data_IF_995065944380
#
_entry.id   IF_995065944380
#
_cell.length_a   1.000
_cell.length_b   1.000
_cell.length_c   1.000
_cell.angle_alpha   90.00
_cell.angle_beta   90.00
_cell.angle_gamma   90.00
#
_symmetry.space_group_name_H-M   'P 1'
#
loop_
_entity.id
_entity.type
_entity.pdbx_description
1 polymer ?
#
# COMPACT_ATOMS: atom_id res chain seq x y z
N UNK A 1 -10.38 15.99 12.59
CA UNK A 1 -9.99 15.95 11.41
C UNK A 1 -10.48 17.70 11.05
N UNK A 2 -11.72 18.15 11.15
CA UNK A 2 -11.86 19.48 11.16
C UNK A 2 -11.26 20.53 11.79
N UNK A 3 -10.44 20.13 12.79
CA UNK A 3 -10.06 20.84 13.48
C UNK A 3 -8.40 21.49 12.86
N UNK A 4 -7.92 20.35 12.28
CA UNK A 4 -6.76 20.59 11.75
C UNK A 4 -7.02 21.48 10.03
N UNK A 5 -8.14 21.37 9.66
CA UNK A 5 -8.45 21.77 8.44
C UNK A 5 -8.50 23.61 8.64
N UNK A 6 -9.01 24.31 10.17
CA UNK A 6 -9.06 25.18 9.94
C UNK A 6 -7.92 25.76 10.50
N UNK A 7 -6.65 25.13 11.31
CA UNK A 7 -5.01 25.95 11.85
C UNK A 7 -4.63 25.65 10.17
N UNK A 8 -4.90 24.77 9.38
CA UNK A 8 -3.96 24.97 8.51
C UNK A 8 -4.72 25.77 7.44
N UNK A 9 -6.02 26.47 7.41
CA UNK A 9 -6.42 27.06 6.49
C UNK A 9 -5.93 28.94 6.74
N UNK A 10 -5.69 28.99 8.24
CA UNK A 10 -5.08 30.00 8.98
C UNK A 10 -3.95 30.40 8.56
N UNK A 11 -3.14 29.32 8.83
CA UNK A 11 -1.78 28.92 8.12
C UNK A 11 -1.81 29.42 6.75
N UNK A 12 -2.12 28.67 6.20
CA UNK A 12 -2.38 29.32 4.36
C UNK A 12 -3.38 30.35 4.32
N UNK A 13 -3.60 30.96 4.62
CA UNK A 13 -4.11 32.77 4.60
C UNK A 13 -2.96 33.35 4.84
N UNK A 14 -2.77 33.02 6.20
CA UNK A 14 -0.75 34.09 6.56
C UNK A 14 0.12 33.68 5.60
N UNK A 15 0.32 32.86 5.01
CA UNK A 15 1.71 32.22 4.32
C UNK A 15 1.12 32.54 2.51
N UNK A 16 -0.34 33.16 2.69
CA UNK A 16 -1.17 34.20 1.16
C UNK A 16 -0.27 35.27 1.09
N UNK A 17 -0.61 35.70 2.27
CA UNK A 17 -0.72 37.36 2.24
C UNK A 17 0.36 37.75 2.95
N UNK A 18 0.98 37.61 3.88
CA UNK A 18 1.57 38.43 4.73
C UNK A 18 3.41 37.39 4.64
N UNK A 19 3.68 35.77 4.86
CA UNK A 19 5.10 35.27 5.04
C UNK A 19 5.59 35.30 3.14
N UNK A 20 4.18 34.89 2.26
CA UNK A 20 4.50 34.78 0.88
C UNK A 20 5.85 33.18 0.42
N UNK A 21 5.86 32.78 1.89
CA UNK A 21 6.55 31.84 1.81
C UNK A 21 6.10 30.33 1.81
N UNK A 22 6.86 29.13 1.43
CA UNK A 22 6.48 27.75 1.89
C UNK A 22 4.64 27.41 1.31
N UNK A 23 4.24 28.16 0.45
CA UNK A 23 2.77 28.24 -0.21
C UNK A 23 1.88 26.34 0.07
N UNK A 24 3.04 25.86 -0.84
CA UNK A 24 2.89 24.32 -1.05
C UNK A 24 3.19 23.27 -0.22
N UNK A 25 3.86 23.93 0.96
CA UNK A 25 4.18 22.70 2.28
C UNK A 25 3.71 21.97 2.62
N UNK A 26 3.19 20.73 2.11
CA UNK A 26 2.07 19.39 2.62
C UNK A 26 2.99 18.83 3.60
N UNK A 27 2.50 18.50 4.43
CA UNK A 27 3.07 16.99 5.47
C UNK A 27 2.07 16.29 5.21
N UNK A 28 2.62 14.69 4.99
CA UNK A 28 1.56 14.11 5.78
C UNK A 28 1.23 13.64 7.13
N UNK A 29 0.17 12.86 7.62
CA UNK A 29 -0.05 12.56 8.44
C UNK A 29 1.35 11.89 9.64
N UNK A 30 1.78 10.62 9.29
CA UNK A 30 3.13 10.21 9.45
C UNK A 30 3.88 10.74 9.42
N UNK A 31 4.43 11.77 8.57
CA UNK A 31 5.45 12.87 8.47
C UNK A 31 5.33 13.70 10.41
N UNK A 32 3.94 14.26 10.11
CA UNK A 32 3.96 15.15 11.27
C UNK A 32 4.29 14.32 12.24
N UNK A 33 3.29 13.69 12.39
CA UNK A 33 3.52 12.18 13.53
C UNK A 33 5.28 11.70 14.16
N UNK A 34 5.98 11.53 12.86
CA UNK A 34 7.51 11.25 13.16
C UNK A 34 8.25 12.07 13.24
N UNK A 35 7.74 13.53 13.33
CA UNK A 35 8.35 14.82 13.34
C UNK A 35 7.94 15.29 15.09
N UNK A 36 7.29 14.88 15.87
CA UNK A 36 6.45 15.25 17.07
C UNK A 36 7.33 14.30 17.63
N UNK A 37 7.72 15.00 18.79
CA UNK A 37 8.50 14.82 20.06
C UNK A 37 7.44 13.89 21.16
N UNK A 38 6.86 12.80 21.19
CA UNK A 38 5.75 12.27 21.67
C UNK A 38 6.04 12.45 22.82
N UNK A 39 6.37 13.40 23.85
CA UNK A 39 6.57 13.55 25.01
C UNK A 39 5.62 14.63 25.90
N UNK A 40 4.97 14.82 26.71
CA UNK A 40 4.08 15.86 27.57
C UNK A 40 4.59 17.09 27.41
N UNK A 41 5.78 17.09 27.73
CA UNK A 41 6.35 18.29 27.42
C UNK A 41 5.76 19.11 26.44
N UNK A 42 6.08 18.40 25.16
CA UNK A 42 5.74 18.77 23.85
C UNK A 42 4.77 19.23 23.91
N UNK A 43 3.43 18.22 24.01
CA UNK A 43 2.06 18.88 23.88
C UNK A 43 1.75 19.85 25.00
N UNK A 44 2.14 20.20 26.20
CA UNK A 44 1.76 21.41 26.75
C UNK A 44 2.25 22.90 26.51
N UNK A 45 3.64 22.71 25.32
CA UNK A 45 4.27 23.31 24.46
C UNK A 45 3.52 23.59 23.61
N UNK A 46 2.99 22.69 23.12
CA UNK A 46 2.36 22.78 21.33
C UNK A 46 0.60 23.74 21.91
N UNK A 47 0.17 23.01 23.00
CA UNK A 47 -1.55 23.34 23.48
C UNK A 47 -1.22 24.70 24.40
N UNK A 48 -0.32 25.18 24.58
CA UNK A 48 0.03 26.36 25.92
C UNK A 48 -1.00 27.27 25.67
N UNK A 49 -1.84 27.76 24.88
CA UNK A 49 -2.78 28.52 24.56
C UNK A 49 -4.14 27.98 25.55
N UNK A 50 -3.98 26.63 25.73
CA UNK A 50 -5.53 25.72 26.36
C UNK A 50 -5.07 26.28 28.22
N UNK A 51 -4.06 26.07 28.59
CA UNK A 51 -3.67 26.18 29.44
C UNK A 51 -4.02 27.73 29.95
N UNK A 52 -3.76 28.01 29.56
CA UNK A 52 -3.35 30.15 29.52
C UNK A 52 -4.90 30.33 29.10
N UNK A 53 -6.01 30.05 28.87
CA UNK A 53 -7.28 30.40 28.89
C UNK A 53 -7.70 29.99 30.00
N UNK A 54 -7.19 28.81 30.76
CA UNK A 54 -7.73 28.40 32.03
C UNK A 54 -7.57 29.77 33.04
N UNK A 55 -5.95 29.86 33.49
CA UNK A 55 -5.64 30.85 34.28
C UNK A 55 -6.52 32.48 33.87
N UNK A 56 -6.34 32.34 32.43
CA UNK A 56 -7.01 33.60 32.14
C UNK A 56 -8.72 33.56 32.97
N UNK A 57 -9.44 32.69 32.70
CA UNK A 57 -10.81 32.51 33.18
C UNK A 57 -11.05 32.49 34.14
N UNK A 58 -9.51 32.11 34.81
CA UNK A 58 -9.87 32.18 36.75
C UNK A 58 -9.43 33.07 36.93
N UNK A 59 -8.82 33.90 36.88
CA UNK A 59 -8.31 35.66 36.84
C UNK A 59 -9.45 36.17 36.87
N UNK A 60 -10.36 36.07 35.87
CA UNK A 60 -12.03 36.64 35.45
C UNK A 60 -12.84 36.34 36.44
N UNK A 61 -12.81 34.86 36.65
CA UNK A 61 -13.71 34.55 37.58
C UNK A 61 -13.79 34.97 39.15
N UNK A 62 -12.51 34.57 39.41
CA UNK A 62 -11.88 35.69 40.74
C UNK A 62 -12.62 37.19 41.14
N UNK A 63 -12.22 37.76 40.32
CA UNK A 63 -12.75 38.94 39.83
C UNK A 63 -13.67 39.56 40.02
N UNK A 64 -14.85 39.01 39.03
CA UNK A 64 -15.74 39.36 38.61
C UNK A 64 -17.12 38.57 38.80
N UNK A 65 -16.69 37.09 39.04
CA UNK A 65 -17.93 36.11 38.99
C UNK A 65 -17.92 35.31 39.97
N UNK A 66 -17.64 36.18 41.59
CA UNK A 66 -18.03 35.05 42.78
C UNK A 66 -19.37 33.71 42.65
N UNK A 67 -20.27 34.64 41.74
CA UNK A 67 -21.66 33.56 41.81
C UNK A 67 -21.71 32.89 40.71
N UNK A 68 -20.53 32.36 39.84
CA UNK A 68 -20.87 31.76 38.44
C UNK A 68 -19.12 30.62 38.96
N UNK A 69 -18.60 30.97 39.73
CA UNK A 69 -17.49 29.84 40.32
C UNK A 69 -18.08 28.43 39.72
N UNK A 70 -18.75 27.77 39.98
CA UNK A 70 -18.88 26.55 39.96
C UNK A 70 -19.31 26.73 38.38
N UNK A 71 -19.88 27.07 37.17
CA UNK A 71 -19.97 27.06 36.10
C UNK A 71 -18.49 26.92 35.53
N UNK A 72 -17.63 28.28 36.09
CA UNK A 72 -16.08 27.96 35.02
C UNK A 72 -15.29 26.91 35.48
N UNK A 73 -15.76 26.58 36.50
CA UNK A 73 -14.65 25.27 37.03
C UNK A 73 -14.62 24.11 36.30
N UNK A 74 -15.70 23.85 35.33
CA UNK A 74 -15.75 22.59 34.28
C UNK A 74 -14.65 23.08 32.86
N UNK A 75 -15.24 24.67 32.39
CA UNK A 75 -14.06 24.86 31.02
C UNK A 75 -12.43 24.76 31.92
N UNK A 76 -12.28 25.28 32.83
CA UNK A 76 -11.07 25.81 33.56
C UNK A 76 -10.41 24.31 33.49
N UNK A 77 -11.07 23.34 33.97
CA UNK A 77 -10.22 21.78 34.41
C UNK A 77 -9.94 20.76 33.17
N UNK A 78 -11.32 21.47 32.39
CA UNK A 78 -10.93 20.48 30.98
C UNK A 78 -9.71 21.24 29.73
N UNK A 79 -9.57 22.86 30.17
CA UNK A 79 -8.94 23.47 29.64
C UNK A 79 -6.94 23.04 29.95
N UNK A 80 -6.61 23.23 31.49
CA UNK A 80 -5.91 22.78 32.16
C UNK A 80 -5.59 21.50 31.79
N UNK A 81 -6.19 20.48 31.62
CA UNK A 81 -6.05 19.00 31.33
C UNK A 81 -5.73 18.48 29.61
N UNK A 82 -6.05 19.58 29.16
CA UNK A 82 -6.55 19.03 27.82
C UNK A 82 -5.12 18.63 26.98
N UNK A 83 -3.90 19.12 27.52
CA UNK A 83 -2.84 18.56 26.71
C UNK A 83 -2.35 17.36 27.55
N UNK A 84 -2.71 16.80 28.44
CA UNK A 84 -2.24 15.57 29.12
C UNK A 84 -3.45 14.79 28.13
N UNK A 85 -4.37 14.92 28.43
CA UNK A 85 -6.18 14.24 27.57
C UNK A 85 -5.51 13.79 26.33
N UNK A 86 -4.91 15.01 25.07
CA UNK A 86 -4.22 14.93 24.13
C UNK A 86 -2.52 14.07 23.85
N UNK A 87 -1.92 13.99 25.02
CA UNK A 87 -0.86 13.13 24.87
C UNK A 87 -1.40 11.71 25.54
N UNK A 88 -2.30 11.42 26.03
CA UNK A 88 -2.78 10.01 26.37
C UNK A 88 -3.52 9.33 25.43
N UNK A 89 -4.07 10.17 24.78
CA UNK A 89 -5.13 9.40 23.46
C UNK A 89 -4.08 9.23 22.11
N UNK A 90 -3.05 10.10 22.13
CA UNK A 90 -1.69 10.26 21.09
C UNK A 90 -0.98 9.21 21.56
N UNK A 91 -0.88 8.27 22.71
CA UNK A 91 -0.28 7.00 22.75
C UNK A 91 -0.29 6.22 21.75
N UNK A 92 0.65 6.00 21.07
CA UNK A 92 0.59 4.74 20.31
C UNK A 92 0.46 3.34 21.14
N UNK A 93 -0.18 2.47 21.08
CA UNK A 93 -0.50 1.18 21.79
C UNK A 93 0.25 0.46 20.76
N UNK A 94 1.73 -0.29 21.06
CA UNK A 94 1.60 -1.27 20.17
C UNK A 94 1.27 -2.39 20.72
N UNK A 95 0.09 -2.78 19.52
CA UNK A 95 -0.22 -3.84 19.67
C UNK A 95 0.73 -5.08 19.74
N UNK A 96 1.35 -5.93 20.63
CA UNK A 96 1.78 -7.09 19.88
C UNK A 96 1.86 -7.54 18.23
N UNK A 97 2.36 -7.55 17.83
CA UNK A 97 1.98 -8.37 16.44
C UNK A 97 1.38 -9.46 16.49
N UNK A 98 0.59 -9.42 16.38
CA UNK A 98 -0.11 -11.13 16.48
C UNK A 98 0.50 -11.96 14.76
N UNK A 99 1.23 -12.89 15.24
CA UNK A 99 1.52 -13.88 14.34
C UNK A 99 0.26 -14.72 13.53
N UNK A 100 0.26 -14.26 12.78
CA UNK A 100 -1.25 -14.97 11.45
C UNK A 100 -1.29 -15.96 11.95
N UNK A 101 -2.51 -16.99 12.38
CA UNK A 101 -2.64 -18.16 12.37
C UNK A 101 -2.74 -19.40 11.07
N UNK A 102 -2.17 -20.40 10.71
CA UNK A 102 -2.13 -20.73 9.67
C UNK A 102 -3.41 -21.04 9.13
N UNK A 103 -4.57 -20.58 9.42
CA UNK A 103 -5.77 -20.39 8.98
C UNK A 103 -6.00 -19.00 8.30
N UNK A 104 -5.49 -17.73 9.27
CA UNK A 104 -5.47 -17.05 8.57
C UNK A 104 -4.35 -16.77 7.05
N UNK A 105 -3.18 -17.56 7.46
CA UNK A 105 -2.38 -17.06 6.48
C UNK A 105 -2.68 -18.04 5.26
N UNK A 106 -3.88 -18.93 5.07
CA UNK A 106 -4.42 -19.81 3.97
C UNK A 106 -5.20 -18.86 3.33
N UNK A 107 -5.89 -17.93 4.14
CA UNK A 107 -7.28 -17.51 4.00
C UNK A 107 -6.63 -15.91 3.01
N UNK A 108 -5.33 -15.71 3.44
CA UNK A 108 -4.56 -14.53 2.63
C UNK A 108 -4.25 -14.92 1.64
N UNK A 109 -3.70 -16.19 1.46
CA UNK A 109 -2.98 -16.55 0.36
C UNK A 109 -3.82 -16.87 -0.89
N UNK A 110 -5.76 -17.17 -0.75
CA UNK A 110 -6.60 -17.36 -1.47
C UNK A 110 -6.82 -16.49 -1.94
N UNK A 111 -6.71 -15.10 -1.20
CA UNK A 111 -7.47 -13.70 -1.23
C UNK A 111 -6.42 -13.22 -2.50
N UNK A 112 -4.97 -13.01 -2.24
CA UNK A 112 -3.94 -12.58 -2.99
C UNK A 112 -3.93 -13.84 -4.20
N UNK A 113 -4.28 -14.97 -4.46
CA UNK A 113 -4.52 -15.57 -5.87
C UNK A 113 -5.52 -15.26 -6.60
N UNK A 114 -6.75 -15.11 -5.83
CA UNK A 114 -7.75 -14.62 -6.59
C UNK A 114 -7.74 -13.11 -7.09
N UNK A 115 -6.77 -12.06 -6.32
CA UNK A 115 -6.47 -10.70 -6.64
C UNK A 115 -5.38 -10.90 -7.79
N UNK A 116 -4.66 -12.05 -8.23
CA UNK A 116 -3.56 -12.11 -9.31
C UNK A 116 -4.15 -12.89 -10.46
N UNK A 117 -5.47 -13.77 -9.99
CA UNK A 117 -6.45 -13.65 -11.35
C UNK A 117 -6.97 -12.77 -12.29
N UNK A 118 -7.11 -11.72 -11.23
CA UNK A 118 -7.35 -10.26 -12.10
C UNK A 118 -6.49 -9.71 -13.68
N UNK A 119 -5.13 -10.16 -12.90
CA UNK A 119 -3.82 -9.51 -13.52
C UNK A 119 -3.39 -10.96 -14.81
N UNK A 120 -3.97 -11.57 -14.27
CA UNK A 120 -3.90 -13.05 -15.07
C UNK A 120 -4.61 -12.59 -15.92
N UNK A 121 -5.32 -12.68 -15.63
CA UNK A 121 -6.77 -12.70 -17.05
C UNK A 121 -6.72 -11.55 -18.52
N UNK A 122 -6.76 -10.43 -17.38
CA UNK A 122 -6.56 -8.78 -17.81
C UNK A 122 -5.49 -8.43 -18.61
N UNK A 123 -4.32 -8.94 -17.94
CA UNK A 123 -2.71 -8.32 -18.30
C UNK A 123 -2.60 -8.41 -19.84
N UNK A 124 -3.13 -9.14 -20.69
CA UNK A 124 -2.63 -9.82 -21.65
C UNK A 124 -2.66 -9.11 -23.18
N UNK A 125 -2.52 -10.05 -24.44
CA UNK A 125 -1.86 -9.02 -25.93
C UNK A 125 -3.60 -8.36 -26.30
N UNK A 126 -4.55 -8.71 -25.81
CA UNK A 126 -6.12 -7.89 -26.50
C UNK A 126 -5.64 -6.64 -25.49
N UNK A 127 -5.05 -6.70 -24.04
CA UNK A 127 -4.96 -5.19 -23.84
C UNK A 127 -4.00 -4.73 -23.61
N UNK A 128 -3.14 -4.71 -25.02
CA UNK A 128 -1.81 -4.54 -24.95
C UNK A 128 -0.94 -4.57 -23.30
N UNK A 129 -0.86 -5.33 -23.21
CA UNK A 129 -0.59 -5.71 -21.66
C UNK A 129 -0.49 -4.86 -21.07
N UNK A 130 -1.78 -3.60 -21.08
CA UNK A 130 -1.48 -2.64 -19.94
C UNK A 130 -3.14 -3.21 -19.27
N UNK A 131 -3.41 -2.79 -18.07
CA UNK A 131 -4.11 -3.41 -16.66
C UNK A 131 -5.20 -2.38 -17.34
N UNK A 132 -6.78 -3.28 -17.01
CA UNK A 132 -7.68 -2.25 -17.22
C UNK A 132 -8.48 -1.55 -15.94
N UNK A 133 -9.39 -0.62 -15.94
CA UNK A 133 -9.28 0.29 -14.44
C UNK A 133 -10.14 -1.15 -13.64
N UNK A 134 -11.47 -1.79 -13.96
CA UNK A 134 -11.98 -2.45 -13.31
C UNK A 134 -12.77 -4.24 -13.95
N UNK A 135 -12.91 -4.95 -13.06
CA UNK A 135 -13.74 -5.65 -14.13
C UNK A 135 -15.45 -5.68 -12.80
N UNK A 136 -16.24 -5.21 -14.12
CA UNK A 136 -17.71 -4.99 -12.77
C UNK A 136 -18.23 -6.07 -12.90
N UNK A 137 -18.97 -7.17 -12.67
CA UNK A 137 -19.65 -8.30 -12.27
C UNK A 137 -21.67 -7.75 -11.91
N UNK A 138 -21.11 -7.29 -10.59
CA UNK A 138 -23.27 -6.31 -10.14
C UNK A 138 -22.90 -5.13 -10.31
N UNK A 139 -23.82 -4.32 -10.77
CA UNK A 139 -24.54 -4.98 -11.60
C UNK A 139 -23.36 -5.36 -13.17
N UNK A 140 -23.86 -6.05 -13.99
CA UNK A 140 -22.95 -6.77 -14.80
C UNK A 140 -22.39 -5.14 -16.18
N UNK A 141 -21.47 -5.07 -16.26
CA UNK A 141 -20.73 -4.39 -17.25
C UNK A 141 -19.22 -4.58 -17.65
N UNK A 142 -18.59 -5.76 -16.89
CA UNK A 142 -17.34 -6.55 -17.25
C UNK A 142 -16.41 -5.42 -17.68
N UNK A 143 -15.48 -5.72 -18.09
CA UNK A 143 -13.89 -4.92 -18.28
C UNK A 143 -14.33 -3.59 -18.58
N UNK A 144 -13.93 -2.57 -18.11
CA UNK A 144 -13.49 -0.89 -18.12
C UNK A 144 -12.35 -0.90 -19.26
N UNK A 145 -12.18 -0.76 -20.53
CA UNK A 145 -10.68 -0.99 -21.13
C UNK A 145 -10.42 0.60 -21.18
N UNK A 146 -9.62 0.62 -20.02
CA UNK A 146 -9.21 2.22 -20.34
C UNK A 146 -8.41 2.04 -18.54
N UNK A 147 -7.07 2.65 -18.98
CA UNK A 147 -6.08 2.29 -17.74
C UNK A 147 -5.19 3.58 -17.37
N UNK A 148 -5.14 3.64 -16.31
CA UNK A 148 -4.36 4.88 -15.79
C UNK A 148 -3.00 4.64 -15.39
N UNK A 149 -2.16 5.66 -15.20
CA UNK A 149 -0.48 5.61 -14.74
C UNK A 149 -0.27 4.94 -13.45
N UNK A 150 -1.41 5.10 -12.46
CA UNK A 150 -1.25 3.96 -10.67
C UNK A 150 -1.62 2.38 -11.75
N UNK A 151 -2.88 2.17 -12.33
CA UNK A 151 -3.06 0.75 -12.57
C UNK A 151 -2.12 0.32 -13.54
N UNK A 152 -0.97 0.67 -14.33
CA UNK A 152 0.28 0.38 -14.76
C UNK A 152 0.99 -0.20 -13.53
N UNK A 153 0.89 0.73 -13.06
CA UNK A 153 2.24 0.89 -11.79
C UNK A 153 1.75 -0.43 -11.15
N UNK A 154 0.68 -0.45 -10.73
CA UNK A 154 -0.04 -1.94 -9.63
C UNK A 154 0.09 -3.47 -10.26
N UNK A 155 -0.02 -3.14 -11.69
CA UNK A 155 0.44 -4.11 -12.69
C UNK A 155 1.82 -4.78 -12.38
N UNK A 156 2.86 -3.81 -12.71
CA UNK A 156 4.18 -4.11 -12.38
C UNK A 156 4.12 -4.67 -11.01
N UNK A 157 3.39 -3.91 -10.15
CA UNK A 157 4.05 -4.64 -8.71
C UNK A 157 3.39 -6.06 -8.54
N UNK A 158 2.68 -6.27 -9.15
CA UNK A 158 1.17 -7.40 -9.18
C UNK A 158 2.61 -8.65 -9.37
N UNK A 159 3.28 -8.25 -10.65
CA UNK A 159 3.87 -9.12 -11.36
C UNK A 159 4.86 -10.32 -10.65
N UNK A 160 5.80 -8.89 -9.69
CA UNK A 160 6.51 -8.93 -8.48
C UNK A 160 6.03 -9.88 -7.79
N UNK A 161 4.76 -9.99 -6.88
CA UNK A 161 4.28 -9.98 -6.20
C UNK A 161 3.73 -11.66 -6.58
N UNK A 162 3.12 -11.46 -7.88
CA UNK A 162 2.73 -13.22 -7.96
C UNK A 162 4.27 -14.31 -8.49
N UNK A 163 5.00 -13.58 -7.88
CA UNK A 163 6.69 -14.24 -8.27
C UNK A 163 6.83 -14.87 -6.93
N UNK A 164 6.74 -13.58 -6.05
CA UNK A 164 6.85 -13.98 -4.11
C UNK A 164 5.93 -14.76 -4.05
N UNK A 165 4.97 -15.33 -4.27
CA UNK A 165 4.09 -16.16 -4.14
C UNK A 165 4.30 -17.58 -4.63
N UNK A 166 5.18 -17.35 -5.48
CA UNK A 166 5.24 -18.43 -7.04
C UNK A 166 4.20 -18.82 -7.61
N UNK A 167 3.26 -17.94 -7.87
CA UNK A 167 2.32 -17.93 -8.96
C UNK A 167 2.51 -17.97 -10.54
N UNK A 168 3.94 -17.36 -10.67
CA UNK A 168 4.38 -17.57 -11.75
C UNK A 168 5.63 -17.69 -11.59
N UNK A 169 6.69 -18.15 -12.52
CA UNK A 169 8.03 -18.29 -12.70
C UNK A 169 8.58 -16.56 -12.70
N UNK A 170 9.88 -16.81 -12.37
CA UNK A 170 10.79 -15.64 -12.90
C UNK A 170 11.02 -15.09 -14.12
N UNK A 171 10.65 -16.51 -15.02
CA UNK A 171 11.14 -16.01 -16.48
C UNK A 171 9.73 -15.27 -17.26
N UNK A 172 8.81 -15.68 -16.46
CA UNK A 172 7.62 -15.41 -16.95
C UNK A 172 7.04 -14.00 -16.17
N UNK A 173 7.38 -13.57 -14.92
CA UNK A 173 7.62 -12.22 -14.41
C UNK A 173 8.28 -11.06 -15.28
N UNK A 174 9.46 -11.53 -15.82
CA UNK A 174 10.58 -10.39 -16.50
C UNK A 174 10.04 -10.42 -18.09
N UNK A 175 9.09 -11.20 -18.39
CA UNK A 175 8.69 -11.48 -19.57
C UNK A 175 7.28 -9.88 -19.41
N UNK A 176 6.65 -10.22 -18.59
CA UNK A 176 5.04 -9.84 -18.47
C UNK A 176 5.29 -8.15 -17.71
N UNK A 177 6.22 -8.31 -17.67
CA UNK A 177 6.75 -6.47 -16.85
C UNK A 177 7.26 -5.75 -18.20
N UNK A 178 8.13 -6.84 -18.67
CA UNK A 178 8.78 -6.19 -20.25
C UNK A 178 7.46 -6.06 -20.67
N UNK A 179 6.72 -6.76 -21.11
CA UNK A 179 5.37 -6.95 -22.22
C UNK A 179 4.96 -5.49 -22.18
N UNK A 180 4.88 -5.36 -20.83
CA UNK A 180 3.88 -4.29 -20.02
C UNK A 180 4.27 -2.65 -20.60
N UNK A 181 6.21 -2.76 -19.87
CA UNK A 181 6.65 -1.67 -19.96
C UNK A 181 6.73 -1.29 -22.00
N UNK A 182 7.00 -2.09 -22.51
CA UNK A 182 7.21 -1.71 -24.16
C UNK A 182 6.17 -1.55 -24.63
N UNK A 183 4.70 -1.29 -23.95
CA UNK A 183 3.51 -1.09 -23.85
C UNK A 183 3.39 0.05 -23.78
N UNK A 184 3.84 0.80 -22.19
CA UNK A 184 3.75 1.77 -21.83
C UNK A 184 4.71 2.62 -22.66
N UNK A 185 5.43 2.55 -22.98
CA UNK A 185 6.73 3.31 -23.67
C UNK A 185 5.90 3.83 -24.99
N UNK A 186 5.34 3.15 -25.78
CA UNK A 186 4.44 3.48 -26.98
C UNK A 186 3.19 4.57 -26.63
N UNK A 187 2.71 4.74 -25.65
CA UNK A 187 1.97 5.73 -24.97
C UNK A 187 2.56 6.74 -25.36
N UNK A 188 1.63 7.97 -25.66
CA UNK A 188 1.18 9.56 -25.69
C UNK A 188 1.56 9.90 -24.58
N UNK A 189 2.85 10.85 -24.23
CA UNK A 189 3.35 11.58 -23.10
C UNK A 189 3.07 13.18 -23.21
N UNK A 190 2.96 13.90 -22.37
CA UNK A 190 3.33 15.66 -21.87
C UNK A 190 4.36 15.76 -21.40
N UNK A 191 5.37 16.63 -21.90
CA UNK A 191 6.49 16.37 -20.99
C UNK A 191 6.97 15.43 -20.52
N UNK A 192 7.00 14.06 -20.98
CA UNK A 192 7.36 13.15 -20.46
C UNK A 192 6.63 12.73 -19.51
N UNK A 193 5.51 13.14 -18.90
CA UNK A 193 4.49 12.29 -17.91
C UNK A 193 3.04 11.75 -19.11
N UNK A 194 2.85 10.67 -18.19
CA UNK A 194 1.64 9.85 -18.73
C UNK A 194 0.54 11.22 -18.56
N UNK A 195 -1.07 11.00 -19.41
CA UNK A 195 -1.83 11.32 -19.66
C UNK A 195 -2.52 10.81 -18.30
N UNK A 196 -3.95 10.68 -18.07
CA UNK A 196 -4.82 10.58 -16.67
C UNK A 196 -5.07 9.29 -17.47
N UNK A 197 -5.82 8.92 -18.50
CA UNK A 197 -5.99 7.48 -18.74
C UNK A 197 -5.81 7.26 -20.44
N UNK A 198 -5.90 6.17 -20.74
CA UNK A 198 -5.73 5.46 -22.19
C UNK A 198 -6.66 4.13 -22.29
N UNK A 199 -7.02 4.25 -23.36
CA UNK A 199 -8.21 3.06 -24.06
C UNK A 199 -6.94 1.99 -24.25
N UNK A 200 -7.28 0.58 -23.51
CA UNK A 200 -6.30 -0.26 -23.34
C UNK A 200 -6.11 -1.20 -24.54
N UNK A 201 -7.56 -1.12 -25.24
CA UNK A 201 -7.71 -1.58 -26.75
C UNK A 201 -6.61 -0.95 -27.99
N UNK A 202 -6.42 0.13 -27.88
CA UNK A 202 -6.39 1.53 -29.03
C UNK A 202 -4.88 1.62 -28.50
N UNK A 203 -4.63 2.23 -27.21
CA UNK A 203 -3.56 2.86 -26.96
C UNK A 203 -4.05 4.19 -26.63
N UNK A 204 -5.06 4.60 -27.10
CA UNK A 204 -5.29 6.01 -27.50
C UNK A 204 -5.53 6.96 -26.05
N UNK A 205 -5.04 7.89 -25.80
CA UNK A 205 -5.56 9.18 -24.83
C UNK A 205 -7.01 9.11 -24.29
N UNK A 206 -7.85 8.94 -23.46
CA UNK A 206 -9.34 9.27 -23.18
C UNK A 206 -8.93 11.34 -23.18
N UNK A 207 -10.55 11.35 -23.03
CA UNK A 207 -11.19 12.60 -22.99
C UNK A 207 -11.40 12.96 -21.53
N UNK A 208 -11.47 13.86 -20.69
CA UNK A 208 -10.51 15.16 -20.82
C UNK A 208 -8.94 14.60 -20.76
N UNK A 209 -8.20 15.38 -21.88
CA UNK A 209 -6.57 14.70 -21.74
C UNK A 209 -5.86 15.96 -20.17
N UNK A 210 -5.46 15.34 -19.41
CA UNK A 210 -4.69 15.95 -18.58
C UNK A 210 -3.47 14.80 -17.65
N UNK A 211 -2.93 15.52 -16.96
CA UNK A 211 -1.89 14.95 -16.40
C UNK A 211 -2.33 14.88 -15.25
N UNK A 212 -2.56 13.59 -14.26
CA UNK A 212 -2.72 13.15 -13.26
C UNK A 212 -1.45 13.56 -11.97
N UNK A 213 -0.98 14.37 -11.30
CA UNK A 213 0.02 14.73 -10.24
C UNK A 213 -0.21 13.60 -9.11
N UNK A 214 -0.98 12.56 -8.80
CA UNK A 214 -0.82 11.74 -7.94
C UNK A 214 -1.25 10.14 -8.62
N UNK A 215 -1.25 10.39 -9.64
CA UNK A 215 -0.63 8.59 -10.44
C UNK A 215 0.72 8.90 -10.92
N UNK A 216 1.05 10.38 -11.38
CA UNK A 216 2.60 10.14 -11.72
C UNK A 216 3.38 10.03 -10.53
N UNK A 217 3.03 10.34 -9.39
CA UNK A 217 3.71 9.81 -8.24
C UNK A 217 3.38 8.69 -7.82
N UNK A 218 2.35 7.82 -7.63
CA UNK A 218 1.98 6.79 -7.71
C UNK A 218 2.91 5.55 -8.55
N UNK A 219 2.98 6.07 -9.97
CA UNK A 219 3.35 4.79 -10.91
C UNK A 219 4.90 5.02 -10.36
N UNK A 220 5.46 6.79 -10.18
CA UNK A 220 6.71 6.30 -9.62
C UNK A 220 7.68 5.52 -8.70
N UNK A 221 6.36 5.79 -7.35
CA UNK A 221 6.98 4.86 -6.56
C UNK A 221 6.87 3.33 -6.89
N UNK A 222 6.17 3.11 -7.69
CA UNK A 222 5.83 1.27 -8.04
C UNK A 222 7.19 1.01 -8.99
N UNK A 223 7.42 1.85 -9.71
CA UNK A 223 8.84 1.77 -10.64
C UNK A 223 9.87 1.59 -9.61
N UNK A 224 9.86 2.58 -8.46
CA UNK A 224 11.05 2.12 -7.67
C UNK A 224 11.12 0.76 -7.02
N UNK A 225 9.48 0.64 -6.79
CA UNK A 225 9.85 -0.95 -6.29
C UNK A 225 10.26 -1.79 -7.09
N UNK A 226 9.65 -1.73 -8.25
CA UNK A 226 10.21 -3.02 -9.45
C UNK A 226 11.13 -2.99 -9.65
N UNK A 227 11.92 -1.30 -9.86
CA UNK A 227 13.45 -1.33 -9.66
C UNK A 227 14.14 -2.51 -8.97
N UNK A 228 13.87 -2.00 -7.52
CA UNK A 228 14.65 -2.48 -6.14
C UNK A 228 14.55 -3.88 -6.00
N UNK A 229 13.34 -4.60 -6.34
CA UNK A 229 12.87 -5.73 -6.41
C UNK A 229 13.95 -6.51 -7.58
N UNK A 230 13.80 -6.10 -8.76
CA UNK A 230 14.80 -6.58 -10.06
C UNK A 230 15.63 -7.01 -9.48
N UNK A 231 16.68 -5.82 -8.69
CA UNK A 231 18.38 -6.24 -8.40
C UNK A 231 17.99 -6.64 -7.51
N UNK A 232 17.20 -6.98 -6.23
CA UNK A 232 17.40 -8.11 -5.11
C UNK A 232 17.10 -9.34 -5.90
N UNK A 233 15.85 -9.65 -7.04
CA UNK A 233 16.04 -10.85 -7.46
C UNK A 233 17.57 -11.04 -8.29
N UNK A 234 17.79 -10.45 -8.54
CA UNK A 234 19.66 -10.98 -9.52
C UNK A 234 20.27 -11.88 -8.18
N UNK A 235 20.36 -11.66 -7.19
CA UNK A 235 21.29 -12.55 -5.41
C UNK A 235 20.58 -13.36 -5.84
N UNK A 236 19.19 -13.41 -5.72
CA UNK A 236 18.47 -15.07 -5.31
C UNK A 236 18.77 -16.02 -5.80
N UNK A 237 18.58 -17.23 -5.23
CA UNK A 237 18.23 -18.46 -5.85
C UNK A 237 16.97 -18.17 -7.29
N UNK A 238 17.79 -19.37 -8.10
CA UNK A 238 16.04 -19.38 -9.27
C UNK A 238 15.17 -19.90 -8.63
N UNK A 239 15.59 -21.41 -7.89
CA UNK A 239 14.56 -22.28 -7.69
C UNK A 239 14.17 -22.09 -6.33
N UNK A 240 12.81 -22.54 -6.28
CA UNK A 240 12.36 -21.89 -5.05
C UNK A 240 11.28 -23.42 -4.67
N UNK A 241 11.16 -23.28 -3.32
CA UNK A 241 10.59 -24.45 -2.60
C UNK A 241 8.88 -23.99 -2.63
N UNK A 242 9.13 -22.99 -2.52
CA UNK A 242 7.30 -22.26 -2.26
C UNK A 242 6.19 -22.42 -3.46
N UNK A 243 7.37 -22.99 -4.55
CA UNK A 243 5.89 -23.10 -5.85
C UNK A 243 5.12 -24.01 -5.80
N UNK A 244 5.29 -25.06 -4.35
CA UNK A 244 4.92 -26.28 -4.31
C UNK A 244 3.27 -25.86 -3.71
N UNK A 245 3.54 -24.94 -2.37
CA UNK A 245 2.29 -24.36 -1.63
C UNK A 245 1.87 -23.35 -2.71
N UNK A 246 2.06 -22.75 -3.68
CA UNK A 246 1.01 -22.18 -4.51
C UNK A 246 0.08 -22.63 -5.14
N UNK A 247 -0.05 -24.50 -5.77
CA UNK A 247 -0.85 -25.29 -6.31
C UNK A 247 -2.03 -25.46 -4.78
N UNK A 248 -1.61 -25.12 -3.64
CA UNK A 248 -2.88 -25.49 -2.65
C UNK A 248 -3.62 -23.93 -2.49
N UNK A 249 -2.87 -23.49 -2.94
CA UNK A 249 -3.72 -22.03 -3.12
C UNK A 249 -5.05 -21.66 -3.81
N UNK A 250 -4.50 -22.33 -5.17
CA UNK A 250 -5.51 -23.04 -6.33
C UNK A 250 -6.33 -23.78 -5.89
N UNK A 251 -6.16 -25.05 -5.33
CA UNK A 251 -6.69 -25.69 -4.58
C UNK A 251 -7.81 -25.41 -3.59
N UNK A 252 -7.44 -24.87 -3.18
CA UNK A 252 -8.19 -23.85 -1.94
C UNK A 252 -9.89 -23.06 -2.83
N UNK A 253 -9.31 -22.22 -4.11
CA UNK A 253 -10.37 -21.32 -4.49
C UNK A 253 -11.35 -22.74 -5.58
N UNK A 254 -10.68 -23.66 -5.82
CA UNK A 254 -11.04 -24.77 -6.66
C UNK A 254 -12.98 -25.78 -5.32
N UNK A 255 -12.41 -25.64 -4.42
CA UNK A 255 -13.07 -25.93 -3.12
C UNK A 255 -13.91 -25.17 -3.14
N UNK A 256 -13.45 -23.77 -2.72
CA UNK A 256 -14.71 -23.24 -2.15
C UNK A 256 -15.59 -22.64 -3.73
N UNK A 257 -15.47 -22.53 -4.66
CA UNK A 257 -16.18 -22.87 -5.98
C UNK A 257 -16.98 -24.31 -5.89
N UNK A 258 -16.71 -25.08 -5.29
CA UNK A 258 -17.90 -26.06 -4.92
C UNK A 258 -16.93 -27.29 -6.20
N UNK A 259 -16.10 -26.82 -6.68
CA UNK A 259 -15.51 -28.07 -7.34
C UNK A 259 -15.21 -29.38 -6.49
N UNK A 260 -16.08 -30.46 -6.77
CA UNK A 260 -15.69 -31.59 -6.26
C UNK A 260 -14.31 -32.19 -6.91
N UNK A 261 -12.93 -31.91 -6.93
CA UNK A 261 -12.46 -32.47 -7.69
C UNK A 261 -12.06 -33.89 -7.25
N UNK A 262 -12.67 -34.72 -8.37
CA UNK A 262 -12.69 -36.05 -8.51
C UNK A 262 -11.10 -36.34 -8.30
N UNK A 263 -10.61 -36.58 -6.47
CA UNK A 263 -9.67 -36.95 -6.58
C UNK A 263 -8.83 -38.15 -7.32
N UNK A 264 -8.01 -37.59 -8.26
CA UNK A 264 -6.73 -38.54 -9.24
C UNK A 264 -6.59 -39.41 -7.40
N UNK A 265 -7.10 -40.18 -7.06
CA UNK A 265 -6.37 -41.73 -6.33
C UNK A 265 -5.16 -42.12 -7.19
N UNK A 266 -4.05 -40.76 -6.69
CA UNK A 266 -2.77 -41.27 -6.47
C UNK A 266 -2.96 -41.59 -4.93
N UNK A 267 -3.24 -42.69 -4.67
CA UNK A 267 -3.08 -43.11 -3.42
C UNK A 267 -1.46 -43.20 -3.09
N UNK A 268 -0.77 -42.13 -2.19
CA UNK A 268 0.32 -42.05 -1.88
C UNK A 268 0.91 -40.69 -2.34
N UNK A 269 0.57 -39.71 -2.84
CA UNK A 269 1.63 -38.29 -2.51
C UNK A 269 0.59 -36.74 -2.43
N UNK A 270 0.67 -37.12 -0.40
CA UNK A 270 0.45 -36.25 -0.01
C UNK A 270 1.15 -35.02 -0.44
N UNK A 271 0.89 -33.61 -0.61
CA UNK A 271 1.67 -32.43 -0.47
C UNK A 271 3.05 -32.58 0.15
N UNK A 272 2.50 -33.24 1.55
CA UNK A 272 3.33 -32.94 2.13
C UNK A 272 4.50 -33.31 1.94
N UNK A 273 4.36 -34.85 1.33
CA UNK A 273 5.69 -35.58 0.79
C UNK A 273 6.86 -35.22 0.07
N UNK A 274 5.74 -33.97 -1.00
CA UNK A 274 6.85 -33.50 -1.80
C UNK A 274 7.24 -32.24 -1.50
N UNK A 275 6.91 -31.39 -0.24
CA UNK A 275 7.67 -30.65 0.04
C UNK A 275 9.07 -31.24 0.81
N UNK A 276 9.00 -32.37 1.78
CA UNK A 276 9.67 -33.08 2.14
C UNK A 276 11.18 -33.64 0.94
N UNK A 277 10.37 -34.32 0.12
CA UNK A 277 11.45 -34.69 -1.24
C UNK A 277 12.19 -33.42 -1.51
N UNK A 278 11.27 -32.27 -1.82
CA UNK A 278 12.03 -31.42 -2.26
C UNK A 278 12.96 -30.55 -1.43
N UNK A 279 12.65 -30.62 -0.12
CA UNK A 279 13.61 -30.28 0.65
C UNK A 279 14.67 -30.82 0.83
N UNK A 280 15.14 -32.26 0.59
CA UNK A 280 15.98 -33.03 0.88
C UNK A 280 16.87 -33.35 -0.35
N UNK A 281 16.40 -33.51 -1.67
CA UNK A 281 16.60 -32.99 -2.56
C UNK A 281 17.54 -31.86 -3.53
N UNK A 282 16.62 -31.13 -3.59
CA UNK A 282 17.32 -29.66 -3.82
C UNK A 282 17.39 -28.63 -3.08
N UNK A 283 17.53 -28.68 -1.34
CA UNK A 283 18.92 -28.41 -0.74
C UNK A 283 20.30 -28.97 -0.52
N UNK A 284 20.54 -30.02 -1.05
CA UNK A 284 22.16 -30.46 -1.62
C UNK A 284 22.75 -29.80 -2.91
N UNK A 285 21.55 -29.65 -3.96
CA UNK A 285 21.98 -29.25 -5.33
C UNK A 285 22.02 -27.54 -5.44
N UNK A 286 21.27 -26.87 -4.47
CA UNK A 286 21.12 -25.21 -4.38
C UNK A 286 23.17 -24.95 -3.75
N UNK A 287 23.32 -25.58 -3.00
CA UNK A 287 24.85 -25.19 -1.94
C UNK A 287 25.70 -25.65 -2.90
N UNK A 288 25.80 -26.79 -3.81
CA UNK A 288 27.48 -27.14 -4.47
C UNK A 288 27.20 -26.87 -5.89
N UNK A 289 26.10 -25.88 -6.56
CA UNK A 289 26.55 -25.34 -7.93
C UNK A 289 26.71 -23.87 -8.23
N UNK A 290 26.23 -23.25 -6.94
CA UNK A 290 26.23 -21.43 -6.97
C UNK A 290 27.52 -21.30 -6.92
N UNK A 291 28.42 -21.57 -6.40
CA UNK A 291 30.10 -21.30 -6.46
C UNK A 291 30.49 -20.92 -7.99
N UNK A 292 30.45 -20.62 -8.80
CA UNK A 292 31.05 -20.25 -9.82
C UNK A 292 32.43 -19.49 -9.17
N UNK A 293 33.77 -20.01 -9.66
CA UNK A 293 34.75 -19.67 -9.64
C UNK A 293 34.45 -17.86 -10.16
N UNK A 294 35.40 -17.26 -9.02
CA UNK A 294 35.87 -16.15 -9.62
C UNK A 294 37.68 -15.98 -9.95
N UNK A 295 37.10 -16.04 -11.34
CA UNK A 295 38.22 -15.86 -11.96
C UNK A 295 39.07 -14.37 -11.53
N UNK A 296 40.10 -14.55 -11.03
CA UNK A 296 41.47 -13.35 -10.54
C UNK A 296 41.83 -13.01 -12.24
#
# INVERSE_FOLDING_TARGET
QRQMCIRDRSKALYRLFISKKNLLQWKTAEQVENEVENSLSAYYKRMWISPLMAVLLLIITITYGRGIILFNLVPIALWTIAPLLAFKISIILHEDEEEFTDEEEAELRILSRRIWSYYEDFVNKQNNYLAPDNFQEVPYKGVAFRTSPTNMGMALISNIIAYHLSYITLGETIKRIKDSLDSMETLEKYKGHYLNWYNTLTKAPLWPRYVSTVDSGNLLGYLWIVKKEIEDIKNKSIIRIDEVISLNDIYGILEEEGYALKTVKSDDVKISNYKSILEEQLLPVSYTHLTLPTKR
#
